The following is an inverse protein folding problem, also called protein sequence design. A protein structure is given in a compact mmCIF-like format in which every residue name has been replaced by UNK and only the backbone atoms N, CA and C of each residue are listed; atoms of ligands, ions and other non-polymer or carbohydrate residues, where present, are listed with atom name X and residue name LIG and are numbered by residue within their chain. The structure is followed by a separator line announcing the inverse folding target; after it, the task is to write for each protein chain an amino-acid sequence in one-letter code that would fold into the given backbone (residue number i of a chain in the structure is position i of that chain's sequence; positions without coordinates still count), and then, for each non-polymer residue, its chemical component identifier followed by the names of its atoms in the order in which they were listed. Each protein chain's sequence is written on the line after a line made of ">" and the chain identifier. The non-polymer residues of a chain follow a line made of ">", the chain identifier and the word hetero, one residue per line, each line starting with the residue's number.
data_IF_068612691320
#
_entry.id   IF_068612691320
#
_cell.length_a   1.000
_cell.length_b   1.000
_cell.length_c   1.000
_cell.angle_alpha   90.00
_cell.angle_beta   90.00
_cell.angle_gamma   90.00
#
_symmetry.space_group_name_H-M   'P 1'
#
loop_
_entity.id
_entity.type
_entity.pdbx_description
1 polymer ?
#
# COMPACT_ATOMS: atom_id res chain seq x y z
N UNK A 1 41.95 22.78 -27.38
CA UNK A 1 41.58 21.48 -26.34
C UNK A 1 40.15 21.21 -27.04
N UNK A 2 40.42 19.29 -26.73
CA UNK A 2 39.36 18.63 -27.68
C UNK A 2 38.22 18.39 -26.89
N UNK A 3 36.99 18.53 -27.39
CA UNK A 3 35.82 18.69 -26.42
C UNK A 3 35.56 17.20 -26.00
N UNK A 4 35.95 16.06 -26.58
CA UNK A 4 35.78 15.08 -25.55
C UNK A 4 36.56 14.58 -24.56
N UNK A 5 37.22 15.78 -23.96
CA UNK A 5 37.84 15.35 -22.98
C UNK A 5 37.30 16.06 -21.63
N UNK A 6 36.03 16.56 -21.81
CA UNK A 6 35.21 17.05 -20.74
C UNK A 6 33.76 16.00 -20.38
N UNK A 7 33.25 15.16 -21.19
CA UNK A 7 32.19 14.08 -21.35
C UNK A 7 33.04 13.01 -20.72
N UNK A 8 34.36 13.22 -20.50
CA UNK A 8 34.57 11.54 -19.71
C UNK A 8 34.79 11.79 -18.09
N UNK A 9 35.01 12.65 -17.37
CA UNK A 9 35.53 12.39 -15.88
C UNK A 9 34.33 13.97 -15.26
N UNK A 10 33.07 14.07 -15.76
CA UNK A 10 32.41 15.02 -14.50
C UNK A 10 31.17 14.23 -14.08
N UNK A 11 30.52 14.82 -12.62
CA UNK A 11 28.98 14.32 -12.50
C UNK A 11 28.16 14.13 -13.44
N UNK A 12 27.86 13.06 -13.55
CA UNK A 12 26.81 12.09 -14.83
C UNK A 12 25.70 13.45 -15.42
N UNK A 13 26.34 13.82 -16.56
CA UNK A 13 25.52 15.48 -16.91
C UNK A 13 24.11 15.12 -17.24
N UNK A 14 23.28 15.54 -18.01
CA UNK A 14 22.06 15.70 -18.58
C UNK A 14 22.50 14.91 -20.19
N UNK A 15 23.40 15.22 -20.18
CA UNK A 15 24.17 14.76 -21.74
C UNK A 15 24.37 12.65 -21.88
N UNK A 16 25.24 12.35 -20.72
CA UNK A 16 24.95 11.27 -20.61
C UNK A 16 24.19 10.47 -20.32
N UNK A 17 23.25 10.69 -19.51
CA UNK A 17 21.94 10.26 -18.68
C UNK A 17 21.03 10.35 -20.52
N UNK A 18 21.03 10.99 -21.50
CA UNK A 18 20.37 10.45 -23.01
C UNK A 18 20.73 9.71 -23.66
N UNK A 19 22.14 9.67 -23.69
CA UNK A 19 22.69 8.37 -24.23
C UNK A 19 22.29 7.13 -23.61
N UNK A 20 22.39 7.00 -22.24
CA UNK A 20 21.82 5.77 -21.83
C UNK A 20 20.55 5.68 -22.00
N UNK A 21 19.71 6.77 -21.79
CA UNK A 21 18.05 6.17 -21.98
C UNK A 21 17.90 6.62 -23.33
N UNK A 22 18.83 6.61 -24.56
CA UNK A 22 18.45 6.31 -26.30
C UNK A 22 19.14 4.70 -26.02
N UNK A 23 20.33 4.30 -25.32
CA UNK A 23 20.54 2.89 -25.51
C UNK A 23 19.52 1.84 -25.35
N UNK A 24 18.76 2.17 -24.05
CA UNK A 24 17.87 1.57 -23.60
C UNK A 24 16.50 2.02 -24.57
N UNK A 25 16.34 2.91 -24.78
CA UNK A 25 15.23 2.72 -25.65
C UNK A 25 15.48 1.92 -27.47
N UNK A 26 16.74 1.63 -27.43
CA UNK A 26 17.03 0.62 -28.67
C UNK A 26 16.69 -0.35 -28.15
N UNK A 27 17.33 -1.16 -27.12
CA UNK A 27 17.66 -2.59 -26.87
C UNK A 27 16.29 -2.94 -26.32
N UNK A 28 15.18 -2.24 -25.88
CA UNK A 28 14.42 -2.64 -25.61
C UNK A 28 13.03 -1.88 -26.25
N UNK A 29 13.13 -0.69 -26.72
CA UNK A 29 12.02 -0.14 -27.99
C UNK A 29 11.48 0.91 -27.06
N UNK A 30 10.92 2.30 -27.76
CA UNK A 30 10.45 3.33 -27.37
C UNK A 30 9.02 2.89 -26.67
N UNK A 31 8.35 1.79 -27.25
CA UNK A 31 6.76 1.53 -26.81
C UNK A 31 7.25 0.30 -25.40
N UNK A 32 8.41 0.11 -24.80
CA UNK A 32 7.93 -0.94 -24.50
C UNK A 32 8.48 -0.69 -22.49
N UNK A 33 9.31 0.37 -23.30
CA UNK A 33 9.57 1.69 -21.90
C UNK A 33 8.07 1.86 -20.60
N UNK A 34 7.22 3.09 -21.17
CA UNK A 34 6.19 2.95 -20.73
C UNK A 34 5.13 1.96 -20.33
N UNK A 35 5.10 0.70 -21.42
CA UNK A 35 3.90 -0.21 -20.96
C UNK A 35 4.71 -1.15 -19.95
N UNK A 36 6.22 -0.93 -19.09
CA UNK A 36 6.55 -1.55 -18.46
C UNK A 36 6.57 -0.69 -17.39
N UNK A 37 6.28 0.42 -17.57
CA UNK A 37 6.20 1.48 -15.89
C UNK A 37 4.76 1.08 -15.62
N UNK A 38 3.74 1.11 -16.83
CA UNK A 38 2.42 0.93 -16.83
C UNK A 38 2.32 -0.35 -16.01
N UNK A 39 2.83 -1.45 -15.77
CA UNK A 39 2.05 -2.51 -15.12
C UNK A 39 2.91 -2.81 -14.34
N UNK A 40 4.14 -2.57 -14.18
CA UNK A 40 4.83 -1.99 -12.91
C UNK A 40 4.16 -1.11 -11.63
N UNK A 41 3.85 0.32 -12.39
CA UNK A 41 3.02 1.13 -11.50
C UNK A 41 1.18 0.44 -10.81
N UNK A 42 0.87 -0.48 -11.51
CA UNK A 42 -0.30 -1.15 -11.14
C UNK A 42 -0.39 -1.46 -10.39
N UNK A 43 1.10 -2.83 -10.69
CA UNK A 43 1.74 -4.12 -9.54
C UNK A 43 1.84 -3.52 -8.32
N UNK A 44 2.65 -2.50 -8.49
CA UNK A 44 2.85 -1.27 -7.11
C UNK A 44 1.59 -0.78 -6.62
N UNK A 45 0.57 -0.41 -7.12
CA UNK A 45 -0.93 0.32 -6.69
C UNK A 45 -1.72 -1.22 -6.02
N UNK A 46 -1.63 -2.09 -6.76
CA UNK A 46 -2.62 -3.03 -6.19
C UNK A 46 -1.89 -3.65 -4.97
N UNK A 47 -0.86 -3.71 -4.55
CA UNK A 47 0.53 -4.13 -3.94
C UNK A 47 0.04 -3.22 -2.50
N UNK A 48 0.33 -1.85 -2.79
CA UNK A 48 -0.11 -0.55 -1.63
C UNK A 48 -1.49 -1.00 -0.91
N UNK A 49 -2.31 -1.56 -2.00
CA UNK A 49 -3.84 -1.30 -1.39
C UNK A 49 -3.99 -2.57 -0.60
N UNK A 50 -3.21 -3.82 -0.93
CA UNK A 50 -3.75 -4.95 -0.49
C UNK A 50 -2.88 -4.78 1.18
N UNK A 51 -1.89 -3.84 1.04
CA UNK A 51 -0.96 -4.12 2.63
C UNK A 51 -1.68 -2.71 3.03
N UNK A 52 -2.39 -2.22 2.95
CA UNK A 52 -3.01 -1.12 3.76
C UNK A 52 -4.68 -1.80 4.37
N UNK A 53 -5.35 -2.87 3.46
CA UNK A 53 -6.27 -3.70 4.02
C UNK A 53 -5.84 -4.23 5.02
N UNK A 54 -5.14 -5.38 4.88
CA UNK A 54 -4.31 -6.26 5.59
C UNK A 54 -4.09 -5.20 6.84
N UNK A 55 -3.12 -4.09 6.97
CA UNK A 55 -2.56 -3.26 8.15
C UNK A 55 -3.90 -3.26 9.10
N UNK A 56 -5.45 -2.78 8.76
CA UNK A 56 -6.52 -2.42 8.78
C UNK A 56 -6.80 -3.75 9.78
N UNK A 57 -7.18 -4.59 8.92
CA UNK A 57 -7.93 -6.28 9.15
C UNK A 57 -6.85 -6.56 10.63
N UNK A 58 -5.44 -6.21 10.70
CA UNK A 58 -4.68 -6.82 11.86
C UNK A 58 -5.47 -5.76 12.96
N UNK A 59 -5.32 -4.31 12.85
CA UNK A 59 -5.80 -3.30 13.80
C UNK A 59 -6.91 -3.82 14.24
N UNK A 60 -8.08 -4.22 13.72
CA UNK A 60 -9.54 -4.78 13.74
C UNK A 60 -9.60 -5.80 14.51
N UNK A 61 -8.87 -6.36 14.34
CA UNK A 61 -8.32 -8.14 14.75
C UNK A 61 -7.82 -7.87 16.53
N UNK A 62 -7.21 -6.95 16.48
CA UNK A 62 -6.42 -6.64 17.78
C UNK A 62 -7.42 -5.76 18.94
N UNK A 63 -8.34 -5.18 18.06
CA UNK A 63 -9.58 -4.51 19.35
C UNK A 63 -10.57 -5.16 19.46
N UNK A 64 -10.65 -6.20 18.50
CA UNK A 64 -11.71 -7.35 18.83
C UNK A 64 -11.31 -8.38 19.73
N UNK A 65 -9.83 -8.74 20.21
CA UNK A 65 -8.91 -9.86 21.15
C UNK A 65 -9.46 -9.12 22.65
N UNK A 66 -9.69 -7.43 22.87
CA UNK A 66 -9.45 -7.35 23.78
C UNK A 66 -10.75 -6.80 24.36
N UNK A 67 -12.08 -6.84 23.40
CA UNK A 67 -13.14 -6.92 24.32
C UNK A 67 -13.98 -8.79 24.19
N UNK A 68 -14.00 -9.09 25.71
CA UNK A 68 -14.64 -10.09 26.01
C UNK A 68 -16.11 -9.98 25.97
N UNK A 69 -16.91 -10.21 25.17
CA UNK A 69 -18.45 -9.79 24.71
C UNK A 69 -18.92 -10.73 26.06
N UNK A 70 -18.91 -10.23 27.13
CA UNK A 70 -20.24 -10.79 28.20
C UNK A 70 -21.30 -10.05 27.31
N UNK A 71 -22.12 -11.44 26.86
CA UNK A 71 -23.56 -11.00 26.69
C UNK A 71 -23.73 -11.90 28.02
N UNK A 72 -24.09 -10.89 28.87
CA UNK A 72 -24.85 -11.66 30.20
C UNK A 72 -26.60 -11.62 29.29
N UNK A 73 -27.04 -13.15 29.38
CA UNK A 73 -28.41 -13.59 28.86
C UNK A 73 -29.25 -12.56 29.58
N UNK A 74 -30.27 -11.78 29.52
CA UNK A 74 -31.28 -11.35 29.27
C UNK A 74 -32.17 -12.44 30.24
N UNK A 75 -32.21 -12.62 31.62
CA UNK A 75 -33.20 -13.38 32.11
C UNK A 75 -34.24 -12.07 32.90
N UNK A 76 -34.78 -11.74 31.44
CA UNK A 76 -36.44 -11.03 31.93
C UNK A 76 -37.01 -11.85 33.04
N UNK A 77 -36.92 -10.88 34.37
CA UNK A 77 -37.45 -11.80 35.78
C UNK A 77 -37.67 -10.45 36.65
N UNK A 78 -38.36 -9.38 35.78
CA UNK A 78 -39.36 -8.51 37.44
C UNK A 78 -40.32 -8.13 36.64
N UNK A 79 -41.74 -8.03 37.11
CA UNK A 79 -42.24 -8.32 38.77
C UNK A 79 -43.21 -9.41 39.16
N UNK A 80 -43.13 -9.93 40.38
CA UNK A 80 -44.14 -10.12 41.14
C UNK A 80 -43.64 -9.65 42.92
N UNK A 81 -44.50 -9.05 43.20
CA UNK A 81 -45.17 -8.36 44.41
C UNK A 81 -46.19 -7.42 44.41
N UNK A 82 -47.13 -7.38 43.85
CA UNK A 82 -48.19 -6.78 44.21
C UNK A 82 -49.16 -7.48 44.91
N UNK A 83 -49.15 -8.39 46.20
CA UNK A 83 -50.44 -9.00 47.34
C UNK A 83 -50.47 -8.26 47.98
N UNK A 84 -51.80 -7.27 48.06
CA UNK A 84 -52.21 -6.42 49.01
C UNK A 84 -52.78 -8.19 50.20
N UNK A 85 -52.35 -7.99 51.62
CA UNK A 85 -53.38 -8.51 52.08
C UNK A 85 -52.29 -8.45 53.73
N UNK A 86 -52.71 -7.62 54.58
CA UNK A 86 -52.98 -7.55 55.99
C UNK A 86 -52.68 -5.68 56.47
#
# INVERSE_FOLDING_TARGET
>A
MNPTSILAIGPLGTPEMIIIGVLILVLFGAKKLPTFARSLGKSMGEFKKARTEFEQELQNAQEEAVQPKIQSPQEKRQPVANVEDS
#
